data_IF_058405445933
#
_entry.id   IF_058405445933
#
_cell.length_a   1.000
_cell.length_b   1.000
_cell.length_c   1.000
_cell.angle_alpha   90.00
_cell.angle_beta   90.00
_cell.angle_gamma   90.00
#
_symmetry.space_group_name_H-M   'P 1'
#
loop_
_entity.id
_entity.type
_entity.pdbx_description
1 polymer ?
#
# COMPACT_ATOMS: atom_id res chain seq x y z
N UNK A 1 20.27 -10.74 -6.79
CA UNK A 1 21.14 -9.72 -6.54
C UNK A 1 21.69 -8.99 -7.76
N UNK A 2 22.59 -10.01 -8.31
CA UNK A 2 23.49 -9.26 -9.52
C UNK A 2 22.28 -9.18 -11.10
N UNK A 3 21.52 -10.49 -11.37
CA UNK A 3 20.88 -10.15 -12.14
C UNK A 3 20.05 -8.90 -12.27
N UNK A 4 19.29 -8.57 -10.94
CA UNK A 4 18.74 -7.15 -10.78
C UNK A 4 19.06 -5.84 -11.25
N UNK A 5 20.65 -6.10 -10.87
CA UNK A 5 21.73 -4.84 -11.20
C UNK A 5 21.78 -4.61 -12.55
N UNK A 6 21.71 -5.73 -13.44
CA UNK A 6 21.44 -5.94 -14.33
C UNK A 6 20.25 -5.25 -15.29
N UNK A 7 19.05 -5.94 -14.84
CA UNK A 7 18.31 -4.93 -14.96
C UNK A 7 17.62 -3.49 -14.81
N UNK A 8 18.46 -3.08 -14.23
CA UNK A 8 18.12 -1.85 -13.38
C UNK A 8 19.38 -0.87 -14.48
N UNK A 9 20.16 -0.99 -14.47
CA UNK A 9 21.47 -0.83 -15.40
C UNK A 9 20.69 -0.50 -17.01
N UNK A 10 20.32 -1.49 -17.24
CA UNK A 10 19.68 -1.65 -18.77
C UNK A 10 18.22 -0.50 -18.73
N UNK A 11 17.26 -0.38 -17.70
CA UNK A 11 16.55 0.41 -17.33
C UNK A 11 17.03 2.00 -17.24
N UNK A 12 18.06 2.22 -16.98
CA UNK A 12 19.01 3.96 -17.30
C UNK A 12 19.65 4.14 -18.08
N UNK A 13 20.16 3.10 -18.93
CA UNK A 13 20.69 3.26 -20.70
C UNK A 13 19.74 4.65 -21.32
N UNK A 14 18.55 4.23 -20.97
CA UNK A 14 17.62 5.37 -21.29
C UNK A 14 17.36 6.74 -20.92
N UNK A 15 17.89 7.25 -20.18
CA UNK A 15 18.35 8.06 -19.14
C UNK A 15 16.62 9.25 -18.74
N UNK A 16 15.98 8.14 -18.51
CA UNK A 16 14.64 8.22 -17.68
C UNK A 16 14.44 9.24 -16.79
N UNK A 17 13.28 10.33 -16.82
CA UNK A 17 12.70 10.72 -16.03
C UNK A 17 12.31 10.25 -14.97
N UNK A 18 11.31 8.66 -15.32
CA UNK A 18 10.66 8.04 -13.93
C UNK A 18 11.03 6.63 -14.96
N UNK A 19 11.13 5.55 -13.34
CA UNK A 19 11.18 4.46 -13.93
C UNK A 19 9.67 3.73 -12.70
N UNK A 20 9.40 2.58 -13.97
CA UNK A 20 8.40 1.71 -13.45
C UNK A 20 8.64 0.08 -12.46
N UNK A 21 8.77 0.01 -11.29
CA UNK A 21 9.14 -1.21 -10.76
C UNK A 21 8.10 -1.92 -10.44
N UNK A 22 7.78 -2.50 -11.19
CA UNK A 22 6.95 -4.01 -10.55
C UNK A 22 7.41 -5.40 -9.86
N UNK A 23 7.28 -4.98 -8.57
CA UNK A 23 7.68 -6.34 -7.74
C UNK A 23 9.69 -6.50 -8.06
N UNK A 24 9.85 -5.63 -8.05
CA UNK A 24 11.44 -5.29 -8.35
C UNK A 24 12.40 -6.16 -7.23
N UNK A 25 11.88 -6.58 -6.10
CA UNK A 25 12.79 -7.19 -4.94
C UNK A 25 12.30 -8.27 -4.67
N UNK A 26 10.93 -8.97 -5.02
CA UNK A 26 9.76 -9.63 -4.21
C UNK A 26 10.81 -11.24 -4.02
N UNK A 27 11.43 -11.23 -5.25
CA UNK A 27 12.14 -13.02 -5.33
C UNK A 27 13.69 -12.80 -4.27
N UNK A 28 14.44 -11.64 -4.02
CA UNK A 28 14.90 -11.56 -3.33
C UNK A 28 15.23 -12.15 -1.86
N UNK A 29 16.09 -12.57 -1.55
CA UNK A 29 16.68 -12.55 0.04
C UNK A 29 16.63 -11.03 0.99
N UNK A 30 16.17 -11.21 2.14
CA UNK A 30 16.43 -9.83 3.01
C UNK A 30 17.73 -9.08 2.59
N UNK A 31 18.21 -9.47 3.11
CA UNK A 31 19.80 -8.89 3.16
C UNK A 31 20.35 -8.17 1.68
N UNK A 32 19.94 -9.00 0.18
CA UNK A 32 19.91 -8.65 -1.28
C UNK A 32 18.75 -7.51 -1.58
N UNK A 33 17.73 -7.98 -1.34
CA UNK A 33 16.73 -6.58 -0.75
C UNK A 33 17.22 -5.19 -0.25
N UNK A 34 17.30 -5.42 0.68
CA UNK A 34 18.20 -3.68 1.64
C UNK A 34 19.26 -3.25 0.47
N UNK A 35 20.35 -4.35 -0.30
CA UNK A 35 21.56 -3.92 -0.84
C UNK A 35 20.55 -2.95 -2.11
N UNK A 36 19.69 -3.47 -2.97
CA UNK A 36 18.74 -3.13 -3.96
C UNK A 36 18.30 -1.86 -3.74
N UNK A 37 17.43 -1.67 -2.97
CA UNK A 37 16.57 -0.26 -2.16
C UNK A 37 17.51 0.73 -2.25
N UNK A 38 18.65 0.16 -1.12
CA UNK A 38 19.44 1.49 -0.71
C UNK A 38 20.23 2.24 -2.71
N UNK A 39 20.98 1.29 -3.57
CA UNK A 39 21.30 1.41 -4.47
C UNK A 39 20.12 2.14 -5.11
N UNK A 40 18.71 1.64 -5.36
CA UNK A 40 17.90 2.33 -6.36
C UNK A 40 17.52 4.21 -5.32
N UNK A 41 17.67 4.25 -4.59
CA UNK A 41 17.91 5.45 -3.75
C UNK A 41 18.86 6.52 -3.70
N UNK A 42 20.26 5.70 -4.10
CA UNK A 42 21.50 6.17 -4.28
C UNK A 42 21.15 7.33 -6.08
N UNK A 43 20.68 6.00 -6.83
CA UNK A 43 20.54 6.26 -8.22
C UNK A 43 19.25 7.30 -8.16
N UNK A 44 18.28 7.01 -7.28
CA UNK A 44 17.25 8.11 -7.29
C UNK A 44 18.12 10.01 -7.19
N UNK A 45 18.92 9.68 -6.06
CA UNK A 45 19.27 11.16 -5.63
C UNK A 45 20.73 11.56 -6.32
N UNK A 46 21.33 10.98 -7.40
CA UNK A 46 22.32 11.19 -8.20
C UNK A 46 21.66 11.38 -9.19
N UNK A 47 20.19 11.04 -9.92
CA UNK A 47 19.96 11.57 -11.30
C UNK A 47 18.42 12.02 -11.23
N UNK A 48 18.37 12.24 -10.17
CA UNK A 48 16.95 13.19 -9.89
C UNK A 48 16.23 12.22 -10.38
N UNK A 49 15.67 10.75 -10.38
CA UNK A 49 14.50 9.67 -11.16
C UNK A 49 13.46 9.92 -9.86
N UNK A 50 12.44 10.07 -10.89
CA UNK A 50 11.48 9.38 -10.30
C UNK A 50 10.69 7.67 -10.15
N UNK A 51 10.75 7.48 -9.23
CA UNK A 51 9.79 5.65 -9.02
C UNK A 51 8.58 5.83 -8.93
N UNK A 52 7.47 4.53 -9.78
CA UNK A 52 6.58 3.98 -9.68
C UNK A 52 6.52 2.54 -8.80
N UNK A 53 6.35 2.51 -7.58
CA UNK A 53 6.91 1.03 -7.04
C UNK A 53 5.61 0.71 -6.77
N UNK A 54 5.72 -1.13 -7.09
CA UNK A 54 4.55 -1.51 -6.37
C UNK A 54 5.09 -2.86 -6.09
N UNK A 55 4.52 -2.81 -5.01
CA UNK A 55 5.04 -3.97 -4.03
C UNK A 55 3.51 -4.78 -3.20
N UNK A 56 3.67 -5.55 -2.70
CA UNK A 56 2.98 -6.34 -1.41
C UNK A 56 3.80 -6.00 -0.11
N UNK A 57 5.25 -5.98 0.06
CA UNK A 57 6.09 -5.65 1.38
C UNK A 57 5.81 -4.48 1.72
N UNK A 58 5.22 -4.14 2.93
CA UNK A 58 5.16 -2.90 3.56
C UNK A 58 6.38 -2.46 3.99
N UNK A 59 7.29 -3.33 4.45
CA UNK A 59 8.53 -2.87 4.95
C UNK A 59 9.17 -2.68 3.70
N UNK A 60 9.51 -2.62 2.79
CA UNK A 60 9.60 -2.35 1.42
C UNK A 60 9.25 -0.55 1.25
N UNK A 61 8.17 -0.71 1.24
CA UNK A 61 7.49 0.81 1.30
C UNK A 61 7.38 1.79 2.08
N UNK A 62 7.66 1.44 3.24
CA UNK A 62 8.03 1.80 4.67
C UNK A 62 9.47 2.96 4.16
N UNK A 63 10.30 1.75 3.40
CA UNK A 63 12.07 2.51 3.20
C UNK A 63 11.63 3.60 2.06
N UNK A 64 11.31 2.77 0.84
CA UNK A 64 11.94 3.89 -0.43
C UNK A 64 10.40 4.87 -0.53
N UNK A 65 9.30 4.61 0.47
CA UNK A 65 7.91 5.99 -0.67
C UNK A 65 8.33 7.37 0.19
N UNK A 66 7.71 8.14 -0.68
CA UNK A 66 7.44 9.28 -0.27
C UNK A 66 5.72 9.29 -0.09
N UNK A 67 4.96 9.22 -1.15
CA UNK A 67 3.87 8.97 -1.10
C UNK A 67 3.24 7.14 -1.55
N UNK A 68 2.13 7.07 -0.97
CA UNK A 68 1.59 5.49 -0.74
C UNK A 68 -0.05 5.81 -1.03
N UNK A 69 0.22 4.77 -2.35
CA UNK A 69 -1.21 4.48 -3.30
C UNK A 69 -1.69 3.18 -2.71
N UNK A 70 -2.43 2.44 -1.58
CA UNK A 70 -3.44 1.77 -1.30
C UNK A 70 -3.82 1.04 -1.96
N UNK A 71 -4.45 -0.18 -2.71
CA UNK A 71 -5.02 0.03 -3.60
C UNK A 71 -5.68 -1.74 -3.13
N UNK A 72 -7.19 -2.12 -3.79
CA UNK A 72 -7.90 -3.31 -3.11
C UNK A 72 -8.85 -3.57 -4.39
N UNK A 73 -8.44 -4.70 -4.80
CA UNK A 73 -9.23 -5.30 -6.23
C UNK A 73 -9.47 -4.30 -7.44
N UNK A 74 -7.97 -3.52 -7.43
CA UNK A 74 -7.95 -2.61 -8.73
C UNK A 74 -8.97 -1.08 -8.41
N UNK A 75 -9.19 -1.36 -7.41
CA UNK A 75 -9.58 0.20 -6.77
C UNK A 75 -8.44 1.38 -5.85
N UNK A 76 -7.76 2.37 -5.66
CA UNK A 76 -7.32 2.94 -5.20
C UNK A 76 -8.39 2.96 -3.14
N UNK A 77 -8.20 2.95 -2.50
CA UNK A 77 -8.64 2.75 -1.31
C UNK A 77 -8.28 4.15 -0.74
N UNK A 78 -6.93 4.61 -0.14
CA UNK A 78 -6.05 5.13 0.53
C UNK A 78 -5.26 5.74 -0.72
N UNK A 79 -4.60 6.97 -0.16
CA UNK A 79 -3.55 7.83 -0.40
C UNK A 79 -2.95 8.80 0.31
N UNK A 80 -2.00 8.29 0.64
CA UNK A 80 -1.34 9.77 1.42
C UNK A 80 -0.03 9.70 1.43
N UNK A 81 1.04 10.75 2.23
CA UNK A 81 2.44 10.42 2.37
C UNK A 81 2.80 9.29 3.71
N UNK A 82 3.50 8.59 2.98
CA UNK A 82 4.19 7.10 3.74
C UNK A 82 4.40 7.54 5.53
N UNK A 83 4.98 8.07 5.81
CA UNK A 83 4.72 8.42 7.40
C UNK A 83 3.31 8.87 7.49
N UNK A 84 1.96 9.35 6.99
CA UNK A 84 0.90 9.56 7.27
C UNK A 84 0.23 8.19 7.48
N UNK A 85 0.43 7.27 6.51
CA UNK A 85 -0.48 5.68 6.18
C UNK A 85 0.30 5.23 7.39
N UNK A 86 1.66 4.81 8.12
CA UNK A 86 2.19 4.48 8.64
C UNK A 86 1.90 4.95 10.18
N UNK A 87 1.40 5.73 10.38
CA UNK A 87 0.89 6.78 11.58
C UNK A 87 -0.58 6.88 11.81
N UNK A 88 -1.01 7.17 11.20
CA UNK A 88 -2.74 7.46 11.46
C UNK A 88 -3.71 6.83 9.48
N UNK A 89 -3.30 5.65 9.32
CA UNK A 89 -4.73 4.92 8.38
C UNK A 89 -5.91 5.22 8.68
N UNK A 90 -6.44 5.23 7.76
CA UNK A 90 -8.06 5.84 8.00
C UNK A 90 -8.64 4.66 7.68
N UNK A 91 -8.56 3.78 6.07
CA UNK A 91 -9.37 3.15 5.38
C UNK A 91 -9.16 1.48 6.07
N UNK A 92 -10.19 0.94 6.53
CA UNK A 92 -9.89 -0.47 7.25
C UNK A 92 -9.27 -1.51 6.82
N UNK A 93 -9.50 -1.61 5.70
CA UNK A 93 -8.40 -2.07 4.62
C UNK A 93 -7.14 -2.27 5.18
N UNK A 94 -6.24 -1.09 4.88
CA UNK A 94 -4.97 -0.34 5.48
C UNK A 94 -4.54 -0.57 6.95
N UNK A 95 -5.56 0.00 7.66
CA UNK A 95 -5.61 -0.67 8.84
C UNK A 95 -5.36 -2.15 9.03
N UNK A 96 -6.16 -3.05 8.66
CA UNK A 96 -5.99 -4.33 8.53
C UNK A 96 -4.35 -5.09 8.15
N UNK A 97 -4.36 -4.18 6.67
CA UNK A 97 -2.71 -4.77 6.36
C UNK A 97 -1.71 -4.26 7.24
N UNK A 98 -1.72 -2.98 8.11
CA UNK A 98 -0.68 -2.57 8.76
C UNK A 98 -0.53 -3.54 10.13
N UNK A 99 -1.75 -4.11 10.56
CA UNK A 99 -1.78 -4.53 11.93
C UNK A 99 -1.08 -6.15 11.81
N UNK A 100 -0.83 -6.66 10.50
CA UNK A 100 -0.78 -8.04 10.14
C UNK A 100 0.91 -7.96 9.89
N UNK A 101 1.80 -6.37 10.06
CA UNK A 101 3.24 -6.55 10.55
C UNK A 101 3.38 -6.99 11.75
N UNK A 102 4.30 -7.60 11.74
CA UNK A 102 4.97 -8.37 12.76
C UNK A 102 6.01 -7.14 14.11
N UNK A 103 5.12 -6.93 14.97
CA UNK A 103 6.39 -5.93 15.68
C UNK A 103 6.73 -6.62 16.83
N UNK A 104 7.95 -6.64 17.20
CA UNK A 104 8.97 -7.03 17.80
C UNK A 104 8.73 -6.36 19.26
N UNK A 105 7.32 -6.77 19.92
CA UNK A 105 6.81 -6.49 21.45
C UNK A 105 5.82 -7.21 21.84
N UNK A 106 6.86 -7.61 22.81
CA UNK A 106 5.90 -8.63 23.34
C UNK A 106 4.65 -7.64 24.39
N UNK A 107 3.69 -7.48 23.94
CA UNK A 107 2.54 -7.53 24.49
C UNK A 107 1.10 -8.05 24.49
N UNK A 108 0.99 -8.74 25.30
CA UNK A 108 0.08 -9.88 25.30
C UNK A 108 -1.35 -8.44 25.31
N UNK A 109 -1.75 -7.92 24.16
CA UNK A 109 -3.03 -7.17 24.03
C UNK A 109 -3.74 -7.83 22.73
N UNK A 110 -4.24 -8.65 23.04
CA UNK A 110 -5.85 -9.57 22.39
C UNK A 110 -6.16 -8.11 21.81
N UNK A 111 -5.94 -7.63 21.17
CA UNK A 111 -7.00 -6.38 20.50
C UNK A 111 -7.77 -6.79 19.67
N UNK A 112 -9.20 -6.65 19.45
CA UNK A 112 -9.48 -7.27 18.29
C UNK A 112 -10.12 -6.36 17.30
N UNK A 113 -8.44 -6.12 16.50
CA UNK A 113 -8.05 -5.68 15.70
C UNK A 113 -8.39 -6.53 14.37
N UNK A 114 -9.18 -7.45 13.99
CA UNK A 114 -9.34 -8.16 13.12
C UNK A 114 -9.96 -7.42 12.29
N UNK A 115 -9.99 -6.22 11.70
CA UNK A 115 -10.13 -5.38 10.67
C UNK A 115 -10.29 -6.14 9.29
N UNK A 116 -10.18 -7.79 9.45
CA UNK A 116 -10.30 -8.39 7.78
C UNK A 116 -10.98 -9.84 8.20
N UNK A 117 -12.15 -9.83 7.90
CA UNK A 117 -13.14 -10.66 7.78
C UNK A 117 -13.56 -11.67 6.40
N UNK A 118 -13.65 -12.50 6.41
CA UNK A 118 -14.38 -13.24 5.31
C UNK A 118 -13.72 -13.74 4.14
N UNK A 119 -13.73 -14.17 2.90
CA UNK A 119 -13.48 -14.98 2.06
C UNK A 119 -12.60 -13.43 1.09
N UNK A 120 -11.77 -14.09 0.12
CA UNK A 120 -11.51 -12.97 -0.55
C UNK A 120 -12.70 -13.21 -2.28
N UNK A 121 -13.15 -11.57 -2.24
CA UNK A 121 -13.81 -11.76 -3.61
C UNK A 121 -13.71 -11.99 -4.67
N UNK A 122 -13.99 -12.27 -5.87
CA UNK A 122 -13.41 -12.61 -6.85
C UNK A 122 -13.69 -11.25 -7.68
N UNK A 123 -11.91 -10.94 -8.25
CA UNK A 123 -11.76 -9.50 -9.07
C UNK A 123 -12.70 -9.81 -10.74
N UNK A 124 -13.10 -10.53 -11.10
CA UNK A 124 -13.71 -10.99 -11.99
C UNK A 124 -15.57 -10.47 -11.84
N UNK A 125 -15.86 -9.46 -12.64
CA UNK A 125 -17.16 -9.46 -12.51
C UNK A 125 -17.76 -8.27 -11.25
N UNK A 126 -17.22 -7.48 -10.13
CA UNK A 126 -16.57 -7.21 -9.37
C UNK A 126 -18.87 -6.59 -8.89
N UNK A 127 -19.02 -7.21 -7.57
CA UNK A 127 -20.40 -6.81 -7.56
C UNK A 127 -20.54 -5.01 -7.30
N UNK A 128 -21.74 -4.43 -7.75
CA UNK A 128 -21.88 -2.62 -7.07
C UNK A 128 -21.30 -2.68 -6.00
N UNK A 129 -21.19 -1.90 -5.62
CA UNK A 129 -20.38 -1.00 -4.51
C UNK A 129 -18.80 -1.19 -3.93
N UNK A 130 -18.90 -1.03 -2.31
CA UNK A 130 -17.13 -0.58 -1.90
C UNK A 130 -16.57 -2.52 -2.16
N UNK A 131 -15.50 -2.21 -3.13
CA UNK A 131 -14.99 -3.98 -3.46
C UNK A 131 -14.68 -4.24 -1.99
N UNK A 132 -14.40 -3.84 -0.74
CA UNK A 132 -14.18 -3.89 0.44
C UNK A 132 -15.01 -5.05 1.97
N UNK A 133 -16.55 -3.99 0.67
CA UNK A 133 -17.58 -4.05 1.92
C UNK A 133 -17.98 -5.48 2.31
N UNK A 134 -17.46 -6.63 1.82
CA UNK A 134 -17.47 -8.16 1.85
C UNK A 134 -16.75 -8.72 3.15
N UNK A 135 -16.02 -7.75 3.54
CA UNK A 135 -14.94 -8.24 4.13
C UNK A 135 -14.49 -7.02 5.50
N UNK A 136 -15.47 -6.20 5.31
CA UNK A 136 -15.38 -5.22 5.85
C UNK A 136 -16.12 -4.87 7.69
N UNK A 137 -15.51 -4.78 8.55
CA UNK A 137 -16.43 -5.07 9.98
C UNK A 137 -17.95 -4.18 9.64
N UNK A 138 -16.93 -2.68 9.45
CA UNK A 138 -17.60 -1.81 9.68
C UNK A 138 -19.01 -1.31 7.92
N UNK A 139 -18.92 -2.46 7.23
CA UNK A 139 -19.59 -2.11 6.46
C UNK A 139 -21.10 -1.85 6.76
N UNK A 140 -21.52 -1.00 5.79
CA UNK A 140 -23.31 -0.47 5.86
C UNK A 140 -23.60 -0.97 4.59
N UNK A 141 -25.46 -0.98 4.65
CA UNK A 141 -26.01 -1.29 3.74
C UNK A 141 -25.83 -0.15 2.11
N UNK A 142 -25.19 0.78 2.42
CA UNK A 142 -24.95 1.41 1.16
C UNK A 142 -23.23 1.41 0.78
N UNK A 143 -23.16 0.40 1.64
CA UNK A 143 -21.39 -0.01 0.80
C UNK A 143 -21.53 -1.28 -0.26
N UNK A 144 -22.63 -1.86 0.23
CA UNK A 144 -22.78 -2.95 -1.04
C UNK A 144 -23.80 -2.18 -2.24
N UNK A 145 -24.15 -1.12 -2.27
CA UNK A 145 -24.83 -0.47 -3.30
C UNK A 145 -24.11 0.63 -4.19
N UNK A 146 -22.84 1.45 -3.38
CA UNK A 146 -22.61 2.63 -3.95
C UNK A 146 -20.73 2.73 -3.55
N UNK A 147 -20.20 2.70 -5.06
CA UNK A 147 -18.71 2.39 -4.52
C UNK A 147 -18.40 3.88 -3.83
N UNK A 148 -17.61 3.67 -3.43
CA UNK A 148 -16.55 4.97 -2.13
C UNK A 148 -15.71 5.65 -3.43
N UNK A 149 -16.16 7.24 -3.38
CA UNK A 149 -15.44 7.94 -4.27
C UNK A 149 -14.09 8.37 -3.43
N UNK A 150 -12.89 8.11 -3.85
CA UNK A 150 -11.74 8.91 -3.43
C UNK A 150 -11.87 10.24 -3.14
N UNK A 151 -11.50 10.40 -1.82
CA UNK A 151 -11.87 11.74 -1.63
C UNK A 151 -10.52 12.72 -0.12
N UNK A 152 -10.56 13.75 -0.72
CA UNK A 152 -9.92 13.99 1.01
C UNK A 152 -10.38 14.57 1.77
N UNK A 153 -9.66 13.64 3.12
CA UNK A 153 -10.42 13.50 3.95
C UNK A 153 -9.82 14.80 5.38
N UNK A 154 -8.57 14.66 5.07
CA UNK A 154 -7.87 15.77 5.62
C UNK A 154 -6.62 16.23 4.59
N UNK A 155 -5.99 17.63 4.80
CA UNK A 155 -5.23 18.05 3.93
C UNK A 155 -3.93 16.89 3.42
N UNK A 156 -3.92 16.07 2.35
CA UNK A 156 -3.05 15.29 1.75
C UNK A 156 -3.16 13.73 2.23
N UNK A 157 -4.32 13.65 2.69
CA UNK A 157 -4.44 12.38 3.07
C UNK A 157 -6.20 11.71 1.92
N UNK A 158 -6.07 11.62 1.37
CA UNK A 158 -7.75 10.81 0.49
C UNK A 158 -7.75 9.56 0.77
N UNK A 159 -9.09 9.25 0.98
CA UNK A 159 -9.68 7.63 1.15
C UNK A 159 -11.12 7.68 0.33
N UNK A 160 -11.34 6.26 0.03
CA UNK A 160 -12.11 5.96 -0.56
C UNK A 160 -13.00 5.03 0.60
N UNK A 161 -14.03 5.45 1.50
CA UNK A 161 -14.93 5.37 2.00
C UNK A 161 -15.80 5.78 2.78
N UNK A 162 -17.25 4.95 2.73
CA UNK A 162 -18.17 5.57 3.37
C UNK A 162 -18.27 6.02 5.00
N UNK A 163 -17.82 5.16 5.54
CA UNK A 163 -17.77 5.50 6.83
C UNK A 163 -17.12 6.19 7.74
N UNK A 164 -15.71 6.72 6.84
CA UNK A 164 -15.13 7.77 7.72
C UNK A 164 -15.58 9.03 8.07
N UNK A 165 -15.44 9.48 9.35
CA UNK A 165 -15.84 10.67 10.06
C UNK A 165 -17.05 10.16 10.54
N UNK A 166 -17.95 9.19 10.79
CA UNK A 166 -18.89 8.76 11.30
C UNK A 166 -18.54 7.79 12.31
N UNK A 167 -17.72 6.71 12.63
CA UNK A 167 -17.43 5.69 13.65
C UNK A 167 -16.11 5.35 13.49
N UNK A 168 -15.22 5.20 12.52
CA UNK A 168 -14.08 4.81 12.76
C UNK A 168 -12.75 5.58 12.52
N UNK A 169 -13.07 7.33 13.03
CA UNK A 169 -12.05 7.93 13.40
C UNK A 169 -11.21 7.33 15.16
#
# INVERSE_FOLDING_TARGET
>A
GQRQRIVIARALILEPKFIFCDEPVSALDVSIQAQILNLMQDLQEQYGLTYIFITHDLSVVKHISDEIMVMYLGCTVERCSAKTLFQQPLHPYTKGLLSAIPRPVIHESKNDDDFLTGELSSPINPKPGCRFAPRCRFASEECFHKQPILKEFVPGHLVACHRIGSDIA
#
